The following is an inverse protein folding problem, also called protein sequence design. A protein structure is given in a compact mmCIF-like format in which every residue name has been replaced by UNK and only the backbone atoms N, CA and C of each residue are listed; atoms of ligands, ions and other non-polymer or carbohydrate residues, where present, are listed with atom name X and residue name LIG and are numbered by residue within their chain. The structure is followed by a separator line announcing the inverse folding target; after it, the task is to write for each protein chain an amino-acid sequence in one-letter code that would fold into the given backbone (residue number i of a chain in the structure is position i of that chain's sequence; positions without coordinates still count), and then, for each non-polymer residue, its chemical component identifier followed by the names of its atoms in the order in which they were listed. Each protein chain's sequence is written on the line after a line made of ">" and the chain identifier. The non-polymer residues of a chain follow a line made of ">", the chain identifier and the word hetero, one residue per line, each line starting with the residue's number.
data_IF_952748190915
#
_entry.id   IF_952748190915
#
_cell.length_a   1.000
_cell.length_b   1.000
_cell.length_c   1.000
_cell.angle_alpha   90.00
_cell.angle_beta   90.00
_cell.angle_gamma   90.00
#
_symmetry.space_group_name_H-M   'P 1'
#
loop_
_entity.id
_entity.type
_entity.pdbx_description
1 polymer ?
#
# COMPACT_ATOMS: atom_id res chain seq x y z
N UNK A 1 0.50 39.85 16.30
CA UNK A 1 -0.72 39.26 15.46
C UNK A 1 0.22 37.91 15.25
N UNK A 2 -0.25 36.77 15.88
CA UNK A 2 0.10 35.43 15.91
C UNK A 2 -0.74 34.96 14.66
N UNK A 3 0.38 34.87 13.51
CA UNK A 3 -0.05 33.90 12.91
C UNK A 3 0.13 32.54 13.09
N UNK A 4 -1.15 32.06 13.48
CA UNK A 4 -1.46 30.88 13.60
C UNK A 4 -1.39 30.01 11.62
N UNK A 5 0.05 28.79 12.23
CA UNK A 5 0.09 28.16 10.73
C UNK A 5 -0.69 27.31 10.87
N UNK A 6 -2.00 27.27 9.79
CA UNK A 6 -2.99 26.33 10.06
C UNK A 6 -2.32 25.20 9.12
N UNK A 7 -0.75 24.71 8.70
CA UNK A 7 -0.09 24.06 8.09
C UNK A 7 -0.42 22.62 9.17
N UNK A 8 0.22 22.95 10.17
CA UNK A 8 0.42 21.75 11.53
C UNK A 8 -1.00 20.33 11.33
N UNK A 9 -2.06 21.26 11.57
CA UNK A 9 -3.18 20.22 11.67
C UNK A 9 -3.63 20.01 10.46
N UNK A 10 -3.16 20.39 9.19
CA UNK A 10 -3.51 19.65 8.12
C UNK A 10 -2.42 18.41 8.05
N UNK A 11 -1.53 18.80 7.89
CA UNK A 11 -0.14 17.34 7.88
C UNK A 11 -0.54 16.15 9.24
N UNK A 12 -0.70 17.03 10.44
CA UNK A 12 -1.03 15.93 10.83
C UNK A 12 -2.32 14.85 11.14
N UNK A 13 -3.57 15.50 10.02
CA UNK A 13 -4.52 15.13 9.89
C UNK A 13 -4.69 14.07 8.49
N UNK A 14 -3.40 14.61 7.54
CA UNK A 14 -2.83 13.61 6.21
C UNK A 14 -2.20 12.37 7.06
N UNK A 15 -1.21 12.71 7.98
CA UNK A 15 -0.59 11.43 8.55
C UNK A 15 -1.44 10.43 9.02
N UNK A 16 -2.37 10.68 9.54
CA UNK A 16 -3.24 9.15 9.97
C UNK A 16 -4.47 8.81 8.87
N UNK A 17 -4.07 9.19 7.80
CA UNK A 17 -4.65 8.39 6.31
C UNK A 17 -3.48 6.89 6.38
N UNK A 18 -2.61 6.88 6.03
CA UNK A 18 -1.51 6.43 5.87
C UNK A 18 -1.80 4.88 7.10
N UNK A 19 -2.41 5.60 8.56
CA UNK A 19 -2.46 4.30 9.59
C UNK A 19 -3.95 3.91 9.57
N UNK A 20 -4.93 4.98 9.18
CA UNK A 20 -6.15 4.10 8.78
C UNK A 20 -6.35 2.76 7.56
N UNK A 21 -5.34 3.06 6.52
CA UNK A 21 -5.16 2.17 5.46
C UNK A 21 -4.65 1.12 6.20
N UNK A 22 -3.42 0.94 6.80
CA UNK A 22 -2.52 -0.10 7.49
C UNK A 22 -3.64 -0.88 7.86
N UNK A 23 -4.49 -0.42 8.74
CA UNK A 23 -5.80 -0.75 9.76
C UNK A 23 -6.48 -1.37 8.74
N UNK A 24 -6.85 -0.83 8.20
CA UNK A 24 -8.04 -1.17 7.07
C UNK A 24 -7.38 -2.41 6.19
N UNK A 25 -6.35 -2.64 5.54
CA UNK A 25 -5.80 -3.74 4.91
C UNK A 25 -5.47 -4.54 5.82
N UNK A 26 -5.04 -4.67 7.33
CA UNK A 26 -4.75 -5.62 8.24
C UNK A 26 -5.97 -6.24 8.60
N UNK A 27 -6.94 -6.24 8.74
CA UNK A 27 -8.71 -6.61 8.54
C UNK A 27 -8.78 -7.29 7.89
N UNK A 28 -8.79 -6.53 6.74
CA UNK A 28 -9.15 -7.21 4.96
C UNK A 28 -8.53 -8.53 5.20
N UNK A 29 -6.68 -8.65 4.86
CA UNK A 29 -6.24 -9.62 5.35
C UNK A 29 -6.68 -10.87 6.32
N UNK A 30 -7.40 -10.08 7.45
CA UNK A 30 -8.09 -11.07 8.39
C UNK A 30 -8.95 -11.70 8.16
N UNK A 31 -10.21 -11.05 7.39
CA UNK A 31 -11.36 -11.59 6.89
C UNK A 31 -10.98 -12.63 5.91
N UNK A 32 -10.02 -12.03 4.35
CA UNK A 32 -9.50 -12.93 3.68
C UNK A 32 -9.35 -14.58 4.08
N UNK A 33 -8.44 -14.73 5.47
CA UNK A 33 -7.92 -15.75 5.98
C UNK A 33 -9.07 -16.37 6.84
N UNK A 34 -10.05 -15.87 7.31
CA UNK A 34 -11.46 -16.05 7.50
C UNK A 34 -12.46 -16.88 6.56
N UNK A 35 -12.49 -16.46 5.64
CA UNK A 35 -13.50 -16.95 4.71
C UNK A 35 -12.97 -17.30 3.39
N UNK A 36 -12.05 -18.46 3.74
CA UNK A 36 -11.09 -19.37 2.88
C UNK A 36 -11.70 -19.48 1.37
N UNK A 37 -12.94 -20.21 1.74
CA UNK A 37 -13.85 -20.90 0.69
C UNK A 37 -14.95 -19.42 -0.67
N UNK A 38 -14.29 -18.25 -0.13
CA UNK A 38 -14.94 -17.16 -1.01
C UNK A 38 -13.93 -16.80 -2.19
N UNK A 39 -14.69 -16.82 -3.52
CA UNK A 39 -13.60 -16.69 -4.33
C UNK A 39 -12.42 -15.35 -4.42
N UNK A 40 -11.43 -15.34 -4.80
CA UNK A 40 -10.36 -14.09 -4.70
C UNK A 40 -11.33 -12.91 -5.42
N UNK A 41 -11.93 -13.44 -6.82
CA UNK A 41 -12.84 -12.42 -8.06
C UNK A 41 -13.65 -11.19 -6.68
N UNK A 42 -14.16 -11.85 -5.55
CA UNK A 42 -14.85 -11.43 -5.13
C UNK A 42 -14.63 -10.32 -3.99
N UNK A 43 -13.03 -10.42 -3.56
CA UNK A 43 -12.42 -9.22 -2.77
C UNK A 43 -12.22 -8.66 -3.59
N UNK A 44 -11.56 -8.83 -4.50
CA UNK A 44 -11.00 -8.37 -5.37
C UNK A 44 -12.15 -7.04 -6.07
N UNK A 45 -12.86 -7.34 -6.46
CA UNK A 45 -14.08 -6.79 -7.09
C UNK A 45 -14.65 -5.78 -6.17
N UNK A 46 -15.24 -6.30 -4.57
CA UNK A 46 -15.79 -5.49 -3.53
C UNK A 46 -14.51 -4.07 -3.32
N UNK A 47 -13.64 -4.59 -2.85
CA UNK A 47 -12.19 -3.80 -3.16
C UNK A 47 -12.26 -2.24 -4.00
N UNK A 48 -11.96 -2.89 -4.81
CA UNK A 48 -12.13 -1.46 -6.18
C UNK A 48 -12.75 -1.12 -6.22
N UNK A 49 -14.26 -1.36 -6.03
CA UNK A 49 -15.41 -0.89 -5.94
C UNK A 49 -15.92 -0.03 -4.84
N UNK A 50 -15.24 -0.23 -3.76
CA UNK A 50 -15.14 0.55 -2.81
C UNK A 50 -14.04 2.08 -3.02
N UNK A 51 -12.96 1.41 -3.42
CA UNK A 51 -11.89 2.15 -4.19
C UNK A 51 -12.70 3.30 -4.74
N UNK A 52 -13.50 2.92 -6.05
CA UNK A 52 -14.00 3.64 -6.73
C UNK A 52 -14.74 4.79 -6.49
N UNK A 53 -15.63 4.10 -5.49
CA UNK A 53 -16.49 5.32 -4.89
C UNK A 53 -16.00 6.14 -4.08
N UNK A 54 -15.14 6.22 -3.13
CA UNK A 54 -14.24 6.40 -2.10
C UNK A 54 -13.35 7.74 -3.22
N UNK A 55 -13.22 7.15 -4.53
CA UNK A 55 -12.29 7.78 -5.60
C UNK A 55 -12.97 9.07 -5.99
N UNK A 56 -14.18 8.68 -6.67
CA UNK A 56 -15.39 9.90 -6.58
C UNK A 56 -15.67 10.31 -5.98
N UNK A 57 -15.88 10.55 -4.53
CA UNK A 57 -16.34 11.14 -3.39
C UNK A 57 -15.49 12.19 -3.85
N UNK A 58 -14.06 11.86 -3.35
CA UNK A 58 -12.74 12.60 -2.62
C UNK A 58 -12.64 13.50 -4.16
N UNK A 59 -12.98 13.13 -5.56
CA UNK A 59 -13.21 14.18 -6.77
C UNK A 59 -14.34 14.90 -6.67
N UNK A 60 -15.36 14.51 -6.11
CA UNK A 60 -16.86 15.81 -5.93
C UNK A 60 -16.33 16.70 -5.04
N UNK A 61 -15.52 16.27 -4.41
CA UNK A 61 -15.52 17.57 -2.98
C UNK A 61 -14.09 18.05 -3.38
N UNK A 62 -13.21 17.44 -4.02
CA UNK A 62 -11.93 18.19 -4.17
C UNK A 62 -11.26 18.90 -5.38
N UNK A 63 -12.65 19.42 -6.02
CA UNK A 63 -12.79 19.65 -7.65
C UNK A 63 -11.33 19.71 -8.03
N UNK A 64 -11.03 18.10 -7.96
CA UNK A 64 -9.76 17.54 -9.10
C UNK A 64 -9.78 17.89 -10.66
N UNK A 65 -9.08 18.55 -10.91
CA UNK A 65 -8.63 18.27 -12.56
C UNK A 65 -8.42 17.43 -13.11
N UNK A 66 -9.36 16.71 -13.98
CA UNK A 66 -9.24 15.31 -14.23
C UNK A 66 -7.90 14.88 -15.63
N UNK A 67 -7.13 13.97 -14.75
CA UNK A 67 -5.93 13.67 -15.95
C UNK A 67 -5.77 14.17 -17.21
N UNK A 68 -4.92 14.36 -17.83
CA UNK A 68 -4.83 14.80 -19.00
C UNK A 68 -4.53 12.88 -20.03
N UNK A 69 -5.17 13.24 -21.76
CA UNK A 69 -5.22 12.33 -22.22
C UNK A 69 -4.58 11.15 -22.52
N UNK A 70 -2.61 12.15 -22.37
CA UNK A 70 -1.74 11.28 -22.44
C UNK A 70 -1.58 9.89 -21.46
N UNK A 71 -1.84 10.52 -19.95
CA UNK A 71 -1.92 9.92 -19.10
C UNK A 71 -2.88 8.30 -18.75
N UNK A 72 -4.30 8.80 -19.51
CA UNK A 72 -4.80 8.14 -19.61
C UNK A 72 -4.92 6.54 -20.44
N UNK A 73 -3.77 6.50 -21.03
CA UNK A 73 -3.14 6.02 -21.78
C UNK A 73 -2.40 4.63 -21.13
N UNK A 74 -1.75 4.90 -19.77
CA UNK A 74 -1.57 3.98 -19.06
C UNK A 74 -2.55 3.52 -17.71
N UNK A 75 -3.90 3.82 -17.86
CA UNK A 75 -4.72 3.40 -16.65
C UNK A 75 -4.53 1.99 -16.97
N UNK A 76 -5.49 1.41 -18.26
CA UNK A 76 -5.22 -0.19 -18.76
C UNK A 76 -4.05 -0.77 -18.01
N UNK A 77 -2.61 -0.28 -18.22
CA UNK A 77 -1.47 -1.04 -17.93
C UNK A 77 -1.65 -1.20 -16.76
N UNK A 78 -1.83 -0.38 -15.98
CA UNK A 78 -1.79 -0.33 -14.09
C UNK A 78 -3.24 -1.19 -13.34
N UNK A 79 -4.40 -1.10 -14.55
CA UNK A 79 -5.29 -2.12 -13.92
C UNK A 79 -5.26 -3.15 -13.73
N UNK A 80 -4.19 -3.94 -15.00
CA UNK A 80 -4.02 -4.67 -15.21
C UNK A 80 -2.87 -5.71 -13.76
N UNK A 81 -1.97 -5.01 -14.44
CA UNK A 81 -0.97 -5.13 -12.92
C UNK A 81 -1.39 -5.20 -11.24
N UNK A 82 -2.36 -4.05 -10.92
CA UNK A 82 -2.99 -4.22 -9.91
C UNK A 82 -3.96 -5.60 -9.74
N UNK A 83 -4.72 -5.53 -10.77
CA UNK A 83 -5.70 -7.14 -10.51
C UNK A 83 -4.85 -8.08 -10.16
N UNK A 84 -3.60 -8.33 -11.41
CA UNK A 84 -2.38 -9.70 -10.62
C UNK A 84 -2.26 -9.21 -9.42
N UNK A 85 -1.45 -8.33 -8.99
CA UNK A 85 -0.75 -8.13 -7.87
C UNK A 85 -1.65 -8.58 -6.85
N UNK A 86 -2.74 -7.89 -6.88
CA UNK A 86 -4.24 -8.34 -5.58
C UNK A 86 -4.33 -9.74 -5.65
N UNK A 87 -4.87 -10.07 -6.88
CA UNK A 87 -5.49 -11.76 -6.81
C UNK A 87 -3.81 -12.49 -6.28
N UNK A 88 -2.36 -12.06 -6.63
CA UNK A 88 -1.97 -13.11 -6.30
C UNK A 88 -1.73 -13.34 -4.32
N UNK A 89 -1.49 -11.44 -3.91
CA UNK A 89 -1.50 -11.14 -2.22
C UNK A 89 -2.90 -11.79 -2.08
N UNK A 90 -3.91 -11.63 -2.22
CA UNK A 90 -4.87 -12.76 -1.60
C UNK A 90 -4.83 -14.24 -1.66
N UNK A 91 -4.63 -14.37 -2.61
CA UNK A 91 -4.17 -16.04 -2.89
C UNK A 91 -2.84 -17.00 -1.47
N UNK A 92 -1.78 -16.13 -1.45
CA UNK A 92 -1.06 -15.68 -0.61
C UNK A 92 -1.49 -15.61 1.20
N UNK A 93 -2.27 -14.92 1.01
CA UNK A 93 -2.92 -14.42 2.41
C UNK A 93 -3.66 -15.87 3.19
N UNK A 94 -4.73 -16.20 1.76
CA UNK A 94 -5.01 -17.91 2.10
C UNK A 94 -4.37 -19.30 2.82
N UNK A 95 -3.48 -18.95 1.87
CA UNK A 95 -2.78 -20.29 2.07
C UNK A 95 -1.27 -20.03 3.23
N UNK A 96 -0.87 -18.83 3.71
CA UNK A 96 0.10 -18.86 4.94
C UNK A 96 -0.47 -17.71 5.84
N UNK A 97 0.14 -17.96 6.62
CA UNK A 97 0.01 -17.19 8.18
C UNK A 97 0.67 -15.40 7.42
N UNK A 98 -0.34 -14.50 8.41
CA UNK A 98 0.16 -13.16 7.80
C UNK A 98 1.45 -12.74 8.63
N UNK A 99 1.10 -13.36 10.06
CA UNK A 99 3.21 -13.33 10.31
C UNK A 99 4.24 -13.95 9.49
N UNK A 100 4.07 -14.75 8.52
CA UNK A 100 4.87 -15.20 7.41
C UNK A 100 5.13 -14.22 6.23
N UNK A 101 4.53 -13.51 6.16
CA UNK A 101 3.82 -13.04 4.80
C UNK A 101 4.58 -11.48 5.44
N UNK A 102 4.20 -10.98 6.73
CA UNK A 102 4.78 -9.63 6.49
C UNK A 102 6.03 -9.35 6.54
N UNK A 103 7.49 -10.08 6.47
CA UNK A 103 8.65 -9.29 6.36
C UNK A 103 8.64 -9.34 4.83
N UNK A 104 7.56 -9.56 4.04
CA UNK A 104 8.06 -9.72 2.36
C UNK A 104 7.67 -8.89 1.81
N UNK A 105 6.55 -7.60 2.68
CA UNK A 105 6.41 -6.62 2.64
C UNK A 105 7.19 -5.71 2.28
N UNK A 106 8.25 -5.64 3.55
CA UNK A 106 8.83 -4.69 3.38
C UNK A 106 9.96 -4.14 1.89
N UNK A 107 10.20 -5.68 1.16
CA UNK A 107 10.32 -5.50 0.04
C UNK A 107 10.16 -4.49 -1.08
N UNK A 108 8.44 -4.01 -0.51
CA UNK A 108 8.46 -2.99 -1.40
C UNK A 108 9.69 -1.58 -1.16
N UNK A 109 10.06 -1.48 -0.18
CA UNK A 109 10.19 -0.22 0.68
C UNK A 109 12.03 0.23 -0.44
N UNK A 110 12.65 -1.28 -0.99
CA UNK A 110 14.00 -0.95 -1.59
C UNK A 110 13.65 -0.85 -3.19
N UNK A 111 12.28 -1.61 -3.63
CA UNK A 111 11.45 -1.61 -5.33
C UNK A 111 11.22 -0.07 -5.20
N UNK A 112 10.63 0.42 -4.45
CA UNK A 112 9.84 2.16 -4.61
C UNK A 112 11.18 2.84 -4.35
N UNK A 113 11.83 2.93 -4.02
CA UNK A 113 13.61 3.63 -3.78
C UNK A 113 14.15 3.19 -5.14
N UNK A 114 14.11 2.18 -5.70
CA UNK A 114 14.86 1.75 -7.12
C UNK A 114 13.97 2.59 -8.03
N UNK A 115 12.85 2.44 -8.10
CA UNK A 115 11.87 2.87 -9.02
C UNK A 115 11.50 4.33 -8.91
N UNK A 116 11.73 4.75 -8.08
CA UNK A 116 12.09 6.70 -7.94
C UNK A 116 12.99 6.72 -8.52
N UNK A 117 14.69 6.18 -8.53
CA UNK A 117 15.75 6.53 -9.06
C UNK A 117 15.09 6.47 -10.33
N UNK A 118 14.88 5.13 -10.84
CA UNK A 118 15.42 4.31 -12.61
C UNK A 118 14.09 5.54 -13.53
N UNK A 119 13.05 6.04 -12.86
CA UNK A 119 11.94 6.55 -13.41
C UNK A 119 11.46 8.13 -13.33
N UNK A 120 12.29 8.75 -12.13
CA UNK A 120 12.18 10.00 -11.77
C UNK A 120 13.27 10.37 -11.19
N UNK A 121 14.39 10.18 -11.05
CA UNK A 121 15.62 10.72 -11.11
C UNK A 121 16.05 11.27 -10.02
N UNK A 122 15.31 10.39 -8.55
CA UNK A 122 15.61 10.87 -7.43
C UNK A 122 16.17 10.27 -6.85
N UNK A 123 16.63 11.09 -6.44
CA UNK A 123 18.36 10.31 -5.48
C UNK A 123 17.46 10.15 -4.25
N UNK A 124 17.92 9.08 -3.34
CA UNK A 124 17.39 9.16 -1.80
C UNK A 124 18.51 10.00 -0.99
N UNK A 125 17.71 10.69 -0.07
CA UNK A 125 18.24 10.93 1.19
C UNK A 125 19.40 9.93 1.79
N UNK A 126 20.32 9.96 2.39
CA UNK A 126 21.15 8.79 3.45
C UNK A 126 20.26 8.50 4.68
N UNK A 127 19.52 9.52 4.90
CA UNK A 127 18.24 9.33 6.00
C UNK A 127 17.50 8.00 5.76
N UNK A 128 17.16 8.44 4.54
CA UNK A 128 16.21 7.26 3.80
C UNK A 128 16.41 6.16 3.73
N UNK A 129 17.88 5.98 2.80
CA UNK A 129 18.66 4.87 2.80
C UNK A 129 18.61 3.68 4.36
N UNK A 130 19.12 4.77 4.92
CA UNK A 130 19.48 3.93 6.90
C UNK A 130 18.00 3.89 6.88
N UNK A 131 16.88 4.28 7.22
CA UNK A 131 15.60 3.82 7.37
C UNK A 131 15.43 3.05 6.71
N UNK A 132 15.06 2.43 5.99
CA UNK A 132 14.91 1.21 4.75
C UNK A 132 15.99 0.18 5.18
N UNK A 133 17.03 0.01 5.15
CA UNK A 133 18.17 -0.58 6.05
C UNK A 133 17.89 -1.16 6.83
N UNK A 134 17.30 -0.44 7.94
CA UNK A 134 16.85 -0.58 9.71
C UNK A 134 15.53 -1.57 9.10
N UNK A 135 14.56 -1.30 8.75
CA UNK A 135 13.22 -1.99 8.25
C UNK A 135 13.48 -3.20 8.06
N UNK A 136 14.39 -3.31 6.73
CA UNK A 136 14.45 -4.59 6.12
C UNK A 136 15.13 -5.68 7.00
N UNK A 137 16.27 -4.83 7.81
CA UNK A 137 16.40 -5.97 8.72
C UNK A 137 16.19 -6.21 9.83
N UNK A 138 15.56 -5.21 10.43
CA UNK A 138 14.10 -5.79 11.51
C UNK A 138 12.96 -6.97 10.76
N UNK A 139 12.46 -6.81 9.73
CA UNK A 139 11.86 -7.93 9.03
C UNK A 139 12.49 -9.00 8.83
N UNK A 140 14.19 -9.06 8.18
CA UNK A 140 15.11 -10.04 8.40
C UNK A 140 14.77 -10.87 10.01
N UNK A 141 15.03 -10.46 11.11
CA UNK A 141 15.17 -10.96 12.23
C UNK A 141 13.95 -11.39 12.68
N UNK A 142 12.79 -10.78 11.93
CA UNK A 142 11.59 -11.76 12.40
C UNK A 142 11.19 -12.59 11.69
N UNK A 143 11.47 -12.93 10.56
CA UNK A 143 11.30 -13.97 9.63
C UNK A 143 12.03 -15.08 10.27
N UNK A 144 13.56 -14.95 10.26
CA UNK A 144 14.36 -15.89 11.17
C UNK A 144 13.69 -16.49 12.65
N UNK A 145 12.99 -15.57 13.51
CA UNK A 145 12.58 -16.46 14.67
C UNK A 145 11.19 -17.29 14.61
N UNK A 146 10.51 -16.46 13.64
CA UNK A 146 9.48 -17.19 13.37
C UNK A 146 9.54 -18.64 12.53
N UNK A 147 11.10 -19.14 11.55
CA UNK A 147 10.78 -20.21 11.00
C UNK A 147 11.78 -21.47 12.44
N UNK A 148 11.79 -20.41 13.36
CA UNK A 148 12.54 -21.48 14.44
C UNK A 148 12.03 -21.99 15.66
N UNK A 149 10.61 -21.40 15.18
CA UNK A 149 9.13 -22.02 16.53
C UNK A 149 7.82 -22.98 15.70
N UNK A 150 8.56 -23.28 14.16
CA UNK A 150 7.84 -24.30 13.34
C UNK A 150 8.85 -25.74 13.82
#
# INVERSE_FOLDING_TARGET
>A
MICIRPQFDFIFLLSLAPLLDAISIAFGNALIRRYPEEPTLNWVFYQEALGFLTGVCVWMFLDLTLPDLNQLQFIPLFVVVDLIAMSMNYHAFRKVRAAKLSPWFYVQIPAATLFGFLLFEEIPEWTEVIGGMLIILGGLLNSLRLNQKN
#
